data_IF_859377951256
#
_entry.id   IF_859377951256
#
_cell.length_a   1.000
_cell.length_b   1.000
_cell.length_c   1.000
_cell.angle_alpha   90.00
_cell.angle_beta   90.00
_cell.angle_gamma   90.00
#
_symmetry.space_group_name_H-M   'P 1'
#
loop_
_entity.id
_entity.type
_entity.pdbx_description
1 polymer ?
#
# COMPACT_ATOMS: atom_id res chain seq x y z
N UNK A 1 -9.19 1.63 -2.91
CA UNK A 1 -10.01 0.61 -1.92
C UNK A 1 -10.43 -0.94 -2.33
N UNK A 2 -11.72 0.15 -2.24
CA UNK A 2 -12.96 -1.49 -3.39
C UNK A 2 -12.31 -2.45 -4.17
N UNK A 3 -11.92 -1.19 -5.77
CA UNK A 3 -11.21 -2.36 -6.95
C UNK A 3 -9.78 -3.49 -6.24
N UNK A 4 -9.07 -2.73 -5.25
CA UNK A 4 -8.22 -3.56 -4.71
C UNK A 4 -8.54 -5.00 -3.95
N UNK A 5 -9.66 -4.67 -3.54
CA UNK A 5 -10.15 -6.09 -2.68
C UNK A 5 -10.98 -7.05 -3.89
N UNK A 6 -11.62 -6.67 -4.84
CA UNK A 6 -12.33 -6.92 -5.76
C UNK A 6 -11.48 -7.92 -6.47
N UNK A 7 -10.42 -7.36 -7.12
CA UNK A 7 -9.01 -7.78 -7.75
C UNK A 7 -8.85 -9.09 -6.96
N UNK A 8 -8.75 -9.45 -5.68
CA UNK A 8 -8.08 -10.54 -5.12
C UNK A 8 -8.82 -12.02 -5.69
N UNK A 9 -10.21 -11.88 -5.52
CA UNK A 9 -11.24 -12.61 -6.57
C UNK A 9 -10.08 -13.18 -7.69
N UNK A 10 -9.60 -12.23 -8.42
CA UNK A 10 -9.45 -12.82 -9.73
C UNK A 10 -7.83 -13.14 -9.44
N UNK A 11 -6.80 -12.78 -9.02
CA UNK A 11 -5.20 -12.57 -8.50
C UNK A 11 -5.50 -12.53 -7.19
N UNK A 12 -5.21 -13.15 -6.48
CA UNK A 12 -4.86 -13.43 -5.02
C UNK A 12 -3.55 -12.67 -4.68
N UNK A 13 -3.32 -11.83 -3.90
CA UNK A 13 -1.82 -11.07 -3.66
C UNK A 13 -1.39 -11.56 -1.94
N UNK A 14 -0.61 -12.41 -1.58
CA UNK A 14 -0.06 -12.54 -0.67
C UNK A 14 0.37 -11.08 -0.03
N UNK A 15 0.04 -11.57 1.65
CA UNK A 15 -0.19 -10.09 2.56
C UNK A 15 -1.16 -9.30 2.76
N UNK A 16 -2.12 -9.23 1.80
CA UNK A 16 -3.48 -8.45 1.46
C UNK A 16 -4.22 -8.31 2.17
N UNK A 17 -4.90 -8.99 3.01
CA UNK A 17 -5.94 -9.44 4.70
C UNK A 17 -4.91 -8.16 5.68
N UNK A 18 -3.47 -8.71 5.67
CA UNK A 18 -2.69 -7.57 6.91
C UNK A 18 -2.16 -6.21 6.16
N UNK A 19 -2.39 -5.87 5.07
CA UNK A 19 -2.43 -4.67 4.58
C UNK A 19 -3.37 -3.94 5.14
N UNK A 20 -4.72 -4.14 4.84
CA UNK A 20 -6.13 -4.02 5.22
C UNK A 20 -6.16 -3.74 6.77
N UNK A 21 -6.08 -4.86 7.31
CA UNK A 21 -5.44 -4.85 8.99
C UNK A 21 -5.02 -4.02 8.99
N UNK A 22 -3.96 -3.23 8.98
CA UNK A 22 -2.58 -1.80 8.75
C UNK A 22 -3.88 -0.93 8.62
N UNK A 23 -3.91 -0.60 7.37
CA UNK A 23 -5.08 0.71 6.98
C UNK A 23 -5.63 0.91 7.89
N UNK A 24 -6.97 -0.40 8.26
CA UNK A 24 -8.17 0.17 9.66
C UNK A 24 -7.06 0.56 11.14
N UNK A 25 -6.17 -0.20 11.49
CA UNK A 25 -5.43 0.16 12.36
C UNK A 25 -4.89 1.64 12.52
N UNK A 26 -4.06 1.77 11.44
CA UNK A 26 -3.10 3.00 11.50
C UNK A 26 -4.10 4.76 11.21
N UNK A 27 -5.54 4.27 10.48
CA UNK A 27 -6.30 5.33 10.35
C UNK A 27 -5.61 5.34 8.81
N UNK A 28 -5.40 5.02 8.19
CA UNK A 28 -5.16 5.23 6.76
C UNK A 28 -6.19 5.33 5.97
N UNK A 29 -5.76 5.79 4.59
CA UNK A 29 -6.77 6.68 3.81
C UNK A 29 -7.24 5.31 2.74
N UNK A 30 -6.30 4.22 2.45
CA UNK A 30 -6.46 2.75 1.92
C UNK A 30 -5.30 2.55 1.39
N UNK A 31 -5.45 1.42 0.26
CA UNK A 31 -4.71 0.25 -0.17
C UNK A 31 -5.15 1.19 -2.16
N UNK A 32 -4.14 1.18 -2.75
CA UNK A 32 -4.04 0.65 -4.32
C UNK A 32 -3.21 -0.36 -4.53
N UNK A 33 -3.50 -0.97 -5.93
CA UNK A 33 -3.01 -2.29 -6.52
C UNK A 33 -2.82 -1.98 -8.09
N UNK A 34 -1.45 -2.06 -8.40
CA UNK A 34 -1.10 -1.81 -9.74
C UNK A 34 -2.03 -2.90 -9.99
N UNK A 35 -2.13 -3.20 -11.57
CA UNK A 35 -2.59 -3.95 -12.31
C UNK A 35 -2.43 -5.24 -11.95
N UNK A 36 -1.46 -5.94 -11.80
CA UNK A 36 -0.71 -7.54 -11.78
C UNK A 36 -0.66 -7.36 -10.92
N UNK A 37 -1.08 -6.79 -9.44
CA UNK A 37 -0.57 -6.72 -8.64
C UNK A 37 0.94 -6.71 -7.77
N UNK A 38 2.23 -6.62 -8.77
CA UNK A 38 3.32 -6.66 -8.59
C UNK A 38 4.16 -5.31 -7.35
N UNK A 39 3.01 -3.99 -7.60
CA UNK A 39 3.21 -3.13 -6.73
C UNK A 39 1.99 -2.98 -6.01
N UNK A 40 2.22 -2.65 -4.64
CA UNK A 40 0.71 -2.16 -3.64
C UNK A 40 1.40 -0.91 -3.10
N UNK A 41 0.27 0.31 -3.06
CA UNK A 41 0.44 1.41 -2.39
C UNK A 41 -0.37 1.59 -1.13
N UNK A 42 0.23 1.97 -0.32
CA UNK A 42 -1.03 2.78 1.48
C UNK A 42 -1.10 4.01 1.11
N UNK A 43 -2.31 4.65 0.97
CA UNK A 43 -2.55 6.39 0.98
C UNK A 43 -2.92 7.02 2.29
N UNK A 44 -1.62 7.67 2.71
CA UNK A 44 -1.11 8.13 4.01
C UNK A 44 -1.14 10.08 3.72
N UNK A 45 -1.25 10.52 5.08
CA UNK A 45 -1.02 12.17 5.07
C UNK A 45 0.21 12.37 6.23
N UNK A 46 1.16 12.42 5.51
CA UNK A 46 2.66 12.34 6.45
C UNK A 46 2.55 13.51 7.55
N UNK A 47 1.59 14.37 7.54
CA UNK A 47 1.61 15.29 8.92
C UNK A 47 0.59 14.56 10.39
N UNK A 48 -0.14 13.48 9.40
CA UNK A 48 -0.98 12.82 10.57
C UNK A 48 -0.41 11.27 10.71
N UNK A 49 0.04 10.65 10.02
CA UNK A 49 0.45 8.98 9.99
C UNK A 49 2.36 9.13 10.32
N UNK A 50 2.53 8.38 11.23
CA UNK A 50 4.04 7.87 11.70
C UNK A 50 4.52 6.82 10.12
N UNK A 51 5.55 7.72 9.03
CA UNK A 51 5.77 6.40 9.03
C UNK A 51 7.05 5.57 9.21
N UNK A 52 7.50 5.44 9.86
CA UNK A 52 8.69 4.76 10.52
C UNK A 52 7.46 3.71 11.23
N UNK A 53 6.66 3.95 12.29
CA UNK A 53 5.84 3.41 12.65
C UNK A 53 4.98 2.32 11.63
N UNK A 54 4.59 2.92 10.39
CA UNK A 54 4.53 1.84 9.75
C UNK A 54 5.12 1.23 8.96
N UNK A 55 6.52 1.50 8.48
CA UNK A 55 7.70 0.82 8.04
C UNK A 55 7.67 -0.76 9.05
N UNK A 56 7.90 -0.17 10.23
CA UNK A 56 8.26 -1.19 11.15
C UNK A 56 7.04 -2.42 11.54
N UNK A 57 5.69 -2.01 11.03
CA UNK A 57 4.48 -2.59 10.87
C UNK A 57 4.95 -3.74 10.11
N UNK A 58 5.32 -3.18 8.78
CA UNK A 58 5.37 -4.30 7.81
C UNK A 58 6.45 -5.20 7.68
N UNK A 59 7.64 -4.77 8.30
CA UNK A 59 8.58 -5.57 9.35
C UNK A 59 8.38 -6.87 9.63
N UNK A 60 7.61 -6.16 11.20
CA UNK A 60 7.07 -7.13 12.27
C UNK A 60 6.10 -8.11 11.49
N UNK A 61 5.04 -7.75 10.58
CA UNK A 61 4.65 -8.87 10.13
C UNK A 61 4.83 -9.56 8.81
N UNK A 62 5.74 -9.87 8.56
CA UNK A 62 6.35 -10.17 6.99
C UNK A 62 6.11 -9.51 5.48
N UNK A 63 5.36 -8.73 6.10
CA UNK A 63 4.76 -7.95 5.00
C UNK A 63 5.98 -7.32 3.64
N UNK A 64 7.33 -7.39 4.17
CA UNK A 64 8.70 -7.23 3.52
C UNK A 64 9.09 -8.31 2.85
N UNK A 65 8.67 -9.87 2.99
CA UNK A 65 9.03 -10.47 2.36
C UNK A 65 8.00 -10.89 0.51
N UNK A 66 6.75 -10.13 0.80
CA UNK A 66 6.40 -9.84 -0.29
C UNK A 66 6.21 -8.61 -1.07
N UNK A 67 6.09 -7.81 -0.10
CA UNK A 67 6.58 -6.06 -0.91
C UNK A 67 7.96 -5.77 -0.27
N UNK A 68 9.10 -6.17 -0.63
CA UNK A 68 10.70 -5.90 -0.29
C UNK A 68 10.94 -4.67 -0.51
N UNK A 69 10.74 -3.92 -1.50
CA UNK A 69 10.73 -2.35 -2.13
C UNK A 69 10.02 -1.42 -1.43
N UNK A 70 10.77 -0.27 -0.56
CA UNK A 70 9.43 0.43 -0.11
C UNK A 70 9.58 2.24 -0.65
N UNK A 71 8.87 2.74 -1.09
CA UNK A 71 9.12 4.19 -1.43
C UNK A 71 8.16 4.94 -0.86
N UNK A 72 8.68 6.04 -0.48
CA UNK A 72 7.95 7.09 0.06
C UNK A 72 7.69 8.35 -0.97
N UNK A 73 5.85 8.12 -1.75
CA UNK A 73 6.14 9.15 -3.13
C UNK A 73 5.59 9.83 -2.61
N UNK A 74 4.80 11.11 -3.17
CA UNK A 74 3.91 12.15 -3.70
C UNK A 74 2.47 11.55 -4.38
N UNK A 75 1.88 11.43 -4.65
CA UNK A 75 0.25 11.24 -5.27
C UNK A 75 0.58 12.33 -6.28
N UNK A 76 0.47 12.11 -7.52
CA UNK A 76 0.51 13.30 -8.34
C UNK A 76 -0.48 13.06 -9.45
N UNK A 77 -0.96 14.14 -10.04
CA UNK A 77 -1.93 14.34 -10.64
C UNK A 77 -1.61 13.79 -12.48
N UNK A 78 -2.09 12.17 -12.18
CA UNK A 78 -2.05 11.86 -13.70
C UNK A 78 -1.41 13.19 -15.03
N UNK A 79 -0.76 12.34 -15.89
CA UNK A 79 -0.30 13.01 -17.38
C UNK A 79 0.70 12.71 -17.29
N UNK A 80 1.47 12.35 -18.76
CA UNK A 80 2.79 13.26 -18.97
C UNK A 80 3.54 13.54 -18.74
N UNK A 81 4.58 14.13 -18.35
CA UNK A 81 5.79 15.89 -18.30
C UNK A 81 6.44 15.46 -19.48
N UNK A 82 6.54 16.13 -20.69
CA UNK A 82 7.50 16.16 -21.59
C UNK A 82 8.78 16.96 -20.57
N UNK A 83 9.89 16.43 -20.49
CA UNK A 83 11.23 16.74 -19.58
C UNK A 83 12.59 17.13 -20.86
#
# INVERSE_FOLDING_TARGET
>A
TLSAIASQRLLPKAGFPALLAMVEKYGLYGVNVAHSGSVVGVLLDRRRHDVEALKHHLARHGLTRHWPTQHLLKLVSGGVRLR
#
